data_IF_650886787662
#
_entry.id   IF_650886787662
#
_cell.length_a   1.000
_cell.length_b   1.000
_cell.length_c   1.000
_cell.angle_alpha   90.00
_cell.angle_beta   90.00
_cell.angle_gamma   90.00
#
_symmetry.space_group_name_H-M   'P 1'
#
loop_
_entity.id
_entity.type
_entity.pdbx_description
1 polymer ?
#
# COMPACT_ATOMS: atom_id res chain seq x y z
N UNK A 1 69.25 36.27 -36.83
CA UNK A 1 67.80 36.51 -37.23
C UNK A 1 66.81 35.58 -37.23
N UNK A 2 65.68 35.34 -37.36
CA UNK A 2 65.05 35.76 -36.38
C UNK A 2 63.62 34.80 -35.91
N UNK A 3 62.90 34.61 -34.80
CA UNK A 3 62.19 33.67 -34.22
C UNK A 3 60.85 33.68 -35.02
N UNK A 4 60.19 32.21 -34.70
CA UNK A 4 58.94 32.08 -34.84
C UNK A 4 58.89 30.80 -33.89
N UNK A 5 57.98 30.97 -32.84
CA UNK A 5 57.20 30.22 -31.96
C UNK A 5 55.66 29.98 -32.96
N UNK A 6 55.68 28.73 -33.00
CA UNK A 6 53.83 28.62 -32.73
C UNK A 6 53.26 27.35 -32.07
N UNK A 7 52.72 28.38 -31.35
CA UNK A 7 52.02 28.08 -30.31
C UNK A 7 50.92 26.86 -31.01
N UNK A 8 50.97 25.56 -30.46
CA UNK A 8 49.25 24.57 -30.96
C UNK A 8 48.55 25.46 -29.45
N UNK A 9 47.48 25.74 -29.84
CA UNK A 9 46.17 26.00 -28.87
C UNK A 9 45.74 24.53 -28.88
N UNK A 10 45.53 24.72 -27.09
CA UNK A 10 44.53 23.79 -26.62
C UNK A 10 43.20 23.81 -26.97
N UNK A 11 42.78 22.82 -27.34
CA UNK A 11 41.59 22.40 -27.27
C UNK A 11 41.56 21.34 -25.77
N UNK A 12 40.87 21.60 -25.04
CA UNK A 12 39.94 21.07 -23.72
C UNK A 12 38.40 21.10 -24.50
N UNK A 13 38.18 20.28 -24.90
CA UNK A 13 36.81 19.99 -25.11
C UNK A 13 36.58 19.43 -23.53
N UNK A 14 36.39 20.19 -22.75
CA UNK A 14 35.33 19.44 -21.62
C UNK A 14 34.02 18.76 -22.08
N UNK A 15 34.47 17.54 -22.64
CA UNK A 15 33.12 16.79 -22.63
C UNK A 15 32.19 16.76 -21.38
N UNK A 16 31.01 17.68 -20.46
CA UNK A 16 30.40 17.38 -20.07
C UNK A 16 29.94 16.40 -20.15
N UNK A 17 30.11 15.15 -19.51
CA UNK A 17 29.27 14.04 -19.02
C UNK A 17 28.58 14.35 -18.36
N UNK A 18 27.34 15.05 -19.13
CA UNK A 18 26.15 14.26 -18.57
C UNK A 18 25.82 12.95 -17.56
N UNK A 19 26.08 13.03 -16.87
CA UNK A 19 25.71 12.32 -15.59
C UNK A 19 24.49 11.37 -15.81
N UNK A 20 23.57 10.60 -16.49
CA UNK A 20 22.34 10.14 -16.76
C UNK A 20 22.26 10.26 -15.37
N UNK A 21 20.74 11.36 -15.04
CA UNK A 21 20.09 11.55 -14.23
C UNK A 21 19.63 10.05 -13.82
N UNK A 22 19.75 9.75 -12.34
CA UNK A 22 19.59 8.34 -12.04
C UNK A 22 18.03 8.20 -12.42
N UNK A 23 17.94 7.41 -12.96
CA UNK A 23 16.61 6.41 -13.71
C UNK A 23 15.95 6.03 -12.13
N UNK A 24 15.75 6.78 -11.22
CA UNK A 24 15.25 6.21 -10.27
C UNK A 24 13.32 5.87 -10.34
N UNK A 25 12.82 5.02 -10.20
CA UNK A 25 11.79 4.18 -10.91
C UNK A 25 10.81 5.28 -10.57
N UNK A 26 9.81 5.09 -11.61
CA UNK A 26 9.10 6.79 -11.15
C UNK A 26 7.76 6.23 -9.43
N UNK A 27 7.89 4.73 -9.15
CA UNK A 27 7.23 4.23 -8.74
C UNK A 27 7.95 2.80 -7.79
N UNK A 28 8.91 3.32 -6.28
CA UNK A 28 9.29 2.71 -5.80
C UNK A 28 8.58 1.32 -5.00
N UNK A 29 7.30 1.50 -5.36
CA UNK A 29 6.52 0.33 -4.96
C UNK A 29 5.79 0.50 -3.85
N UNK A 30 4.62 -0.25 -3.31
CA UNK A 30 3.98 -0.41 -1.32
C UNK A 30 5.02 -0.72 -0.40
N UNK A 31 4.89 -0.64 0.78
CA UNK A 31 5.08 -1.13 2.08
C UNK A 31 4.04 -1.03 2.82
N UNK A 32 3.26 -2.44 2.64
CA UNK A 32 2.05 -2.85 3.14
C UNK A 32 2.37 -3.30 4.35
N UNK A 33 2.05 -2.85 5.35
CA UNK A 33 1.66 -3.32 7.05
C UNK A 33 0.70 -3.73 7.49
N UNK A 34 0.48 -5.63 7.28
CA UNK A 34 -0.79 -5.76 8.20
C UNK A 34 -0.77 -6.06 9.89
N UNK A 35 -1.22 -6.73 10.56
CA UNK A 35 -1.03 -6.70 12.09
C UNK A 35 -1.47 -8.46 11.75
N UNK A 36 -0.87 -9.03 13.04
CA UNK A 36 -1.11 -10.21 13.73
C UNK A 36 -2.42 -10.36 15.09
N UNK A 37 -2.53 -11.08 15.04
CA UNK A 37 -3.47 -11.14 16.03
C UNK A 37 -3.76 -10.68 17.78
N UNK A 38 -2.18 -10.65 17.94
CA UNK A 38 -1.64 -10.56 19.08
C UNK A 38 -1.22 -8.52 18.83
N UNK A 39 -1.48 -7.98 17.62
CA UNK A 39 -0.90 -6.50 17.25
C UNK A 39 0.50 -5.89 16.59
N UNK A 40 1.16 -7.56 16.67
CA UNK A 40 2.44 -7.38 15.83
C UNK A 40 2.65 -7.09 14.47
N UNK A 41 3.02 -6.17 14.16
CA UNK A 41 2.96 -5.78 12.59
C UNK A 41 3.95 -6.85 12.25
N UNK A 42 3.35 -7.03 10.69
CA UNK A 42 3.79 -7.95 9.97
C UNK A 42 3.80 -6.82 8.61
N UNK A 43 5.40 -6.64 8.35
CA UNK A 43 5.62 -6.47 6.72
C UNK A 43 4.97 -7.47 5.57
N UNK A 44 4.36 -6.98 5.07
CA UNK A 44 3.41 -7.84 3.88
C UNK A 44 4.57 -7.98 2.49
N UNK A 45 4.53 -9.14 1.98
CA UNK A 45 5.65 -9.51 1.38
C UNK A 45 4.56 -10.15 0.33
N UNK A 46 5.71 -9.54 -1.40
CA UNK A 46 4.25 -10.20 -2.72
C UNK A 46 4.66 -12.09 -2.37
N UNK A 47 3.80 -12.77 -2.32
CA UNK A 47 3.94 -14.17 -2.86
C UNK A 47 3.80 -14.78 -1.44
N UNK A 48 3.61 -13.89 -0.05
CA UNK A 48 4.00 -14.70 0.72
C UNK A 48 2.24 -14.66 1.97
N UNK A 49 2.03 -15.39 2.55
CA UNK A 49 0.39 -15.38 3.18
C UNK A 49 1.12 -14.97 4.67
N UNK A 50 0.04 -13.73 5.13
CA UNK A 50 0.30 -13.43 6.35
C UNK A 50 -1.11 -13.64 6.96
N UNK A 51 -0.97 -13.20 8.35
CA UNK A 51 -2.21 -14.05 9.27
C UNK A 51 -2.54 -12.24 9.71
N UNK A 52 -4.39 -12.42 9.31
CA UNK A 52 -4.63 -11.35 9.91
C UNK A 52 -5.73 -11.82 11.46
N UNK A 53 -5.75 -12.56 11.82
CA UNK A 53 -6.45 -13.20 13.09
C UNK A 53 -7.55 -13.42 12.78
N UNK A 54 -8.48 -13.91 14.14
CA UNK A 54 -9.86 -14.33 14.30
C UNK A 54 -10.57 -13.27 13.86
N UNK A 55 -11.68 -13.09 12.89
CA UNK A 55 -12.67 -12.52 13.31
C UNK A 55 -13.95 -13.14 14.34
N UNK A 56 -14.53 -12.41 15.32
CA UNK A 56 -15.73 -12.79 16.19
C UNK A 56 -16.68 -11.09 15.93
N UNK A 57 -18.03 -11.38 15.71
CA UNK A 57 -18.97 -10.19 16.18
C UNK A 57 -18.86 -9.63 17.34
N UNK A 58 -18.59 -9.96 18.26
CA UNK A 58 -18.75 -10.49 20.23
C UNK A 58 -16.85 -9.56 20.63
N UNK A 59 -16.02 -9.28 19.67
CA UNK A 59 -15.01 -9.05 19.57
C UNK A 59 -14.80 -7.41 20.00
N UNK A 60 -14.92 -6.65 21.16
CA UNK A 60 -14.90 -5.58 21.94
C UNK A 60 -14.06 -4.42 21.36
N UNK A 61 -12.64 -5.02 20.58
CA UNK A 61 -11.69 -4.21 20.60
C UNK A 61 -11.33 -3.79 19.86
N UNK A 62 -11.17 -3.86 18.44
CA UNK A 62 -11.16 -3.56 17.36
C UNK A 62 -12.32 -3.62 15.93
N UNK A 63 -12.57 -2.53 15.05
CA UNK A 63 -13.24 -2.88 14.07
C UNK A 63 -13.34 -3.57 12.56
N UNK A 64 -12.09 -4.06 12.84
CA UNK A 64 -11.61 -5.05 11.53
C UNK A 64 -9.90 -4.86 11.65
N UNK A 65 -9.63 -5.75 10.79
CA UNK A 65 -8.04 -6.20 10.48
C UNK A 65 -7.34 -5.10 10.59
N UNK A 66 -6.56 -4.20 10.57
CA UNK A 66 -5.56 -3.07 10.80
C UNK A 66 -4.30 -3.04 9.14
N UNK A 67 -4.90 -2.61 8.05
CA UNK A 67 -3.76 -2.37 7.36
C UNK A 67 -3.43 -0.82 6.94
N UNK A 68 -1.83 -0.33 7.55
CA UNK A 68 -1.36 0.23 6.90
C UNK A 68 -0.24 0.15 5.27
N UNK A 69 -0.52 1.39 4.72
CA UNK A 69 -0.29 1.27 3.23
C UNK A 69 0.88 2.67 3.07
N UNK A 70 1.88 2.40 3.18
CA UNK A 70 2.91 4.00 2.52
C UNK A 70 3.51 3.63 1.19
N UNK A 71 3.63 4.88 0.37
CA UNK A 71 4.17 4.53 -0.71
C UNK A 71 5.05 5.84 -0.87
N UNK A 72 6.11 6.50 -1.36
CA UNK A 72 6.88 7.47 -1.17
C UNK A 72 6.28 9.09 -2.32
N UNK A 73 5.95 8.23 -3.34
CA UNK A 73 5.06 8.84 -4.52
C UNK A 73 4.14 9.22 -4.76
N UNK A 74 3.16 8.48 -4.17
CA UNK A 74 1.87 8.69 -3.92
C UNK A 74 0.75 9.65 -3.05
N UNK A 75 0.20 10.78 -4.09
CA UNK A 75 -0.75 11.61 -3.21
C UNK A 75 -1.59 10.94 -2.69
N UNK A 76 -2.08 10.00 -3.37
CA UNK A 76 -3.87 9.17 -2.70
C UNK A 76 -3.79 7.43 -3.38
N UNK A 77 -3.93 7.03 -2.24
CA UNK A 77 -4.16 5.32 -2.34
C UNK A 77 -5.58 5.41 -2.54
N UNK A 78 -5.62 4.54 -3.53
CA UNK A 78 -7.33 3.69 -3.26
C UNK A 78 -7.13 2.44 -3.76
N UNK A 79 -8.29 2.29 -2.39
CA UNK A 79 -8.39 0.55 -1.91
C UNK A 79 -9.95 0.40 -2.63
N UNK A 80 -10.10 -0.98 -3.17
CA UNK A 80 -11.78 -1.27 -3.64
C UNK A 80 -11.28 -2.90 -2.82
N UNK A 81 -12.46 -3.04 -2.59
CA UNK A 81 -12.97 -4.40 -1.85
C UNK A 81 -14.14 -4.83 -2.65
N UNK A 82 -13.47 -6.37 -3.26
CA UNK A 82 -14.57 -7.12 -3.68
C UNK A 82 -15.91 -7.84 -2.78
N UNK A 83 -15.21 -7.89 -1.75
CA UNK A 83 -16.60 -8.37 -0.23
C UNK A 83 -15.62 -7.62 1.08
N UNK A 84 -16.44 -7.43 1.98
CA UNK A 84 -16.39 -6.68 3.29
C UNK A 84 -16.00 -4.97 3.19
N UNK A 85 -15.94 -4.74 4.62
CA UNK A 85 -15.80 -3.19 4.35
C UNK A 85 -14.72 -2.23 4.89
N UNK A 86 -14.22 -1.56 4.29
CA UNK A 86 -13.25 -0.44 5.09
C UNK A 86 -13.75 0.66 5.90
N UNK A 87 -13.47 0.66 7.27
CA UNK A 87 -13.22 1.08 8.34
C UNK A 87 -12.11 2.33 8.96
N UNK A 88 -12.69 3.31 9.23
CA UNK A 88 -11.92 4.41 9.52
C UNK A 88 -11.94 4.18 11.43
N UNK A 89 -11.14 4.27 12.01
CA UNK A 89 -10.84 4.93 13.17
C UNK A 89 -10.05 5.34 13.68
N UNK A 90 -9.95 6.28 14.80
CA UNK A 90 -9.26 7.30 15.00
C UNK A 90 -9.07 7.29 16.83
N UNK A 91 -8.32 6.74 17.66
CA UNK A 91 -8.02 6.86 18.47
C UNK A 91 -7.97 8.45 19.35
N UNK A 92 -8.34 8.61 20.32
CA UNK A 92 -9.18 8.39 21.32
C UNK A 92 -10.95 8.74 20.97
N UNK A 93 -11.33 9.01 20.05
CA UNK A 93 -12.43 9.07 19.15
C UNK A 93 -13.72 8.47 19.74
N UNK A 94 -13.23 7.17 19.51
CA UNK A 94 -13.66 5.59 19.78
C UNK A 94 -14.80 5.59 18.93
N UNK A 95 -15.02 6.57 17.75
CA UNK A 95 -15.96 5.96 16.41
C UNK A 95 -15.57 5.19 15.36
N UNK A 96 -16.00 4.38 15.27
CA UNK A 96 -16.23 4.09 14.13
C UNK A 96 -16.96 4.28 12.95
N UNK A 97 -16.03 4.34 11.81
CA UNK A 97 -16.55 5.47 10.49
C UNK A 97 -16.84 4.13 9.48
N UNK A 98 -18.02 4.00 8.95
CA UNK A 98 -18.03 2.82 7.86
C UNK A 98 -17.91 3.55 6.74
N UNK A 99 -16.96 2.92 5.43
CA UNK A 99 -16.88 3.96 4.62
C UNK A 99 -17.22 2.80 2.94
N UNK A 100 -17.76 1.52 3.13
CA UNK A 100 -18.27 0.68 2.15
C UNK A 100 -17.00 0.04 1.71
N UNK A 101 -16.90 -0.40 0.23
CA UNK A 101 -16.48 -1.09 0.00
C UNK A 101 -15.21 0.22 -1.36
N UNK A 102 -15.39 0.78 -0.69
CA UNK A 102 -14.36 1.88 -1.39
C UNK A 102 -13.26 2.79 -0.82
N UNK A 103 -12.43 3.59 -0.82
CA UNK A 103 -11.95 4.70 0.28
C UNK A 103 -10.47 4.94 -0.23
N UNK A 104 -10.44 5.81 -0.40
CA UNK A 104 -8.96 6.91 -0.57
C UNK A 104 -8.97 7.49 0.45
N UNK A 105 -7.50 7.17 0.04
CA UNK A 105 -6.25 7.49 1.94
C UNK A 105 -5.30 8.42 1.04
N UNK A 106 -4.77 8.94 2.39
CA UNK A 106 -2.69 9.14 2.04
C UNK A 106 -1.87 7.81 2.65
N UNK A 107 -1.05 8.04 1.98
CA UNK A 107 0.15 7.52 2.28
C UNK A 107 0.15 7.35 3.52
N UNK A 108 0.80 6.00 4.33
CA UNK A 108 0.78 6.11 6.07
C UNK A 108 -0.18 6.17 6.54
N UNK A 109 -1.54 6.35 6.10
CA UNK A 109 -3.11 6.19 7.11
C UNK A 109 -3.11 4.79 7.19
N UNK A 110 -3.54 4.70 8.62
CA UNK A 110 -4.31 3.14 8.90
C UNK A 110 -5.73 3.00 9.05
N UNK A 111 -6.11 1.83 7.79
CA UNK A 111 -7.34 1.48 8.07
C UNK A 111 -7.65 0.39 8.40
N UNK A 112 -8.74 -0.02 8.58
CA UNK A 112 -9.42 -1.26 8.78
C UNK A 112 -10.25 -1.91 7.32
N UNK A 113 -9.67 -3.16 7.54
CA UNK A 113 -11.21 -4.08 6.87
C UNK A 113 -11.44 -4.78 7.30
N UNK A 114 -12.93 -5.38 7.70
CA UNK A 114 -14.00 -6.31 8.27
C UNK A 114 -14.71 -6.88 7.18
N UNK A 115 -14.64 -8.33 7.71
CA UNK A 115 -15.42 -9.13 7.08
C UNK A 115 -16.81 -8.83 6.89
N UNK A 116 -17.38 -7.50 7.31
CA UNK A 116 -18.85 -7.52 7.72
C UNK A 116 -19.24 -6.49 6.42
N UNK A 117 -20.38 -6.64 5.92
CA UNK A 117 -20.94 -5.39 5.48
C UNK A 117 -21.69 -4.90 6.07
N UNK A 118 -22.47 -3.65 5.74
CA UNK A 118 -23.37 -2.63 6.68
C UNK A 118 -24.67 -2.99 6.41
N UNK A 119 -24.81 -3.49 5.42
CA UNK A 119 -25.95 -3.74 4.91
C UNK A 119 -26.50 -5.45 5.56
N UNK A 120 -25.84 -6.23 5.74
CA UNK A 120 -25.87 -7.08 6.25
C UNK A 120 -24.99 -7.88 7.60
N UNK A 121 -25.18 -7.59 8.74
CA UNK A 121 -24.19 -8.18 9.73
C UNK A 121 -24.29 -9.54 9.89
N UNK A 122 -25.23 -10.46 9.25
CA UNK A 122 -25.38 -11.57 9.04
C UNK A 122 -24.04 -12.24 8.12
N UNK A 123 -24.05 -11.23 6.93
CA UNK A 123 -23.14 -12.16 5.67
C UNK A 123 -21.36 -11.64 6.52
N UNK A 124 -20.69 -12.85 6.63
CA UNK A 124 -19.62 -12.41 6.53
C UNK A 124 -18.64 -13.14 5.50
N UNK A 125 -17.64 -11.96 5.10
CA UNK A 125 -16.94 -12.54 3.80
C UNK A 125 -16.05 -13.55 4.15
N UNK A 126 -16.32 -15.08 3.14
CA UNK A 126 -15.71 -16.07 3.45
C UNK A 126 -14.13 -15.89 2.50
N UNK A 127 -14.02 -14.78 1.33
CA UNK A 127 -13.47 -14.19 0.54
C UNK A 127 -12.96 -13.03 0.39
N UNK A 128 -11.99 -12.31 -0.30
CA UNK A 128 -11.93 -10.94 -0.71
C UNK A 128 -10.75 -10.69 -1.25
N UNK A 129 -10.77 -9.58 -2.30
CA UNK A 129 -9.82 -9.20 -2.64
C UNK A 129 -9.94 -8.04 -2.37
N UNK A 130 -8.84 -6.97 -1.89
CA UNK A 130 -8.44 -5.68 -1.99
C UNK A 130 -7.88 -5.16 -2.94
N UNK A 131 -7.87 -4.42 -4.14
CA UNK A 131 -7.07 -3.83 -4.80
C UNK A 131 -6.53 -2.40 -4.54
N UNK A 132 -5.30 -2.21 -4.65
CA UNK A 132 -4.55 -1.13 -4.15
C UNK A 132 -3.67 -0.15 -5.17
N UNK A 133 -4.49 0.74 -5.17
CA UNK A 133 -3.50 1.89 -6.90
C UNK A 133 -3.26 3.28 -5.90
N UNK A 134 -2.26 3.08 -6.15
CA UNK A 134 -1.34 4.60 -6.23
C UNK A 134 -1.35 5.70 -7.00
N UNK A 135 -2.27 6.75 -6.76
CA UNK A 135 -1.73 7.93 -7.59
C UNK A 135 -0.97 9.12 -7.13
N UNK A 136 -0.44 9.60 -8.30
CA UNK A 136 0.08 11.04 -8.28
C UNK A 136 0.01 11.95 -9.29
N UNK A 137 -1.16 13.07 -9.23
CA UNK A 137 -1.98 14.01 -9.73
C UNK A 137 -2.54 13.16 -10.82
N UNK A 138 -3.34 12.66 -9.89
CA UNK A 138 -4.68 11.60 -10.96
C UNK A 138 -4.09 10.36 -12.02
N UNK A 139 -2.60 10.39 -11.72
CA UNK A 139 -2.09 9.37 -12.71
C UNK A 139 -1.69 8.00 -12.17
N UNK A 140 -2.19 6.96 -12.15
CA UNK A 140 -1.93 5.60 -11.60
C UNK A 140 -0.52 5.40 -11.64
N UNK A 141 0.22 5.23 -10.96
CA UNK A 141 1.64 4.73 -10.53
C UNK A 141 1.78 3.47 -10.41
N UNK A 142 1.09 2.76 -10.29
CA UNK A 142 0.92 1.39 -9.62
C UNK A 142 -0.26 0.72 -9.05
N UNK A 143 -0.70 -0.53 -9.00
CA UNK A 143 -1.17 -1.29 -8.58
C UNK A 143 -0.70 -2.78 -8.01
N UNK A 144 -1.73 -3.07 -6.62
CA UNK A 144 -1.28 -4.63 -6.32
C UNK A 144 -2.80 -4.96 -5.92
N UNK A 145 -2.78 -6.21 -5.62
CA UNK A 145 -4.29 -6.79 -4.93
C UNK A 145 -3.50 -7.61 -3.45
N UNK A 146 -4.09 -7.39 -2.86
CA UNK A 146 -3.77 -8.69 -1.37
C UNK A 146 -5.67 -9.36 -1.40
N UNK A 147 -4.85 -10.61 -1.33
CA UNK A 147 -6.44 -11.57 -1.52
C UNK A 147 -6.58 -12.35 -0.10
N UNK A 148 -7.67 -12.12 -0.12
CA UNK A 148 -8.28 -12.70 1.83
C UNK A 148 -8.57 -13.75 1.71
N UNK A 149 -8.63 -14.58 2.90
CA UNK A 149 -9.28 -15.73 2.64
C UNK A 149 -9.68 -15.99 4.66
N UNK A 150 -10.72 -16.45 4.55
CA UNK A 150 -11.36 -17.44 5.82
C UNK A 150 -10.77 -18.77 5.84
N UNK A 151 -10.15 -18.94 6.48
CA UNK A 151 -9.94 -20.38 6.81
C UNK A 151 -11.41 -21.08 8.21
N UNK A 152 -11.12 -22.20 8.29
CA UNK A 152 -12.11 -23.04 8.59
C UNK A 152 -12.69 -22.45 10.13
N UNK A 153 -11.49 -21.99 10.88
CA UNK A 153 -11.82 -21.78 12.01
C UNK A 153 -12.35 -20.28 12.48
N UNK A 154 -12.82 -19.62 11.36
CA UNK A 154 -12.97 -18.23 11.48
C UNK A 154 -11.79 -17.14 11.25
N UNK A 155 -10.63 -17.60 11.44
CA UNK A 155 -9.14 -16.99 10.88
C UNK A 155 -8.97 -16.41 9.41
N UNK A 156 -8.91 -15.54 9.49
CA UNK A 156 -8.55 -14.53 8.25
C UNK A 156 -7.01 -14.74 8.04
N UNK A 157 -6.66 -14.96 6.27
CA UNK A 157 -5.17 -14.53 5.98
C UNK A 157 -5.50 -14.04 4.66
N UNK A 158 -4.46 -13.30 4.34
CA UNK A 158 -3.78 -12.06 3.21
C UNK A 158 -3.03 -12.98 2.56
N UNK A 159 -2.93 -12.97 0.87
CA UNK A 159 -1.80 -13.24 0.02
C UNK A 159 -1.47 -11.64 -0.58
N UNK A 160 -0.51 -10.99 -0.46
CA UNK A 160 0.05 -9.92 -1.88
C UNK A 160 0.17 -10.52 -3.01
N UNK A 161 -0.49 -10.47 -4.11
CA UNK A 161 -0.10 -10.49 -5.63
C UNK A 161 -0.16 -9.68 -6.60
N UNK A 162 0.89 -9.89 -7.00
CA UNK A 162 1.05 -8.71 -8.39
C UNK A 162 0.14 -9.31 -9.37
N UNK A 163 -0.64 -8.68 -9.96
CA UNK A 163 -1.58 -8.65 -11.27
C UNK A 163 -1.10 -7.57 -11.90
#
# INVERSE_FOLDING_TARGET
>A
MAAVCTFILLAMFGFSFLQPESDKPLFDGFVITAYAADGTPVEVKPNVGFPLGMYQMTMSRVPGFPINIVSGEADVISLQATDGSFLLWTPPDSKVVDKGKQIDIKSGDTIYWTPTNDDDFRTIASTSSIEVIAYQNDKELGRRTIEINRKDDYSYSGILVEK
#
